data_IF_656585792335
#
_entry.id   IF_656585792335
#
_cell.length_a   1.000
_cell.length_b   1.000
_cell.length_c   1.000
_cell.angle_alpha   90.00
_cell.angle_beta   90.00
_cell.angle_gamma   90.00
#
_symmetry.space_group_name_H-M   'P 1'
#
loop_
_entity.id
_entity.type
_entity.pdbx_description
1 polymer ?
#
# COMPACT_ATOMS: atom_id res chain seq x y z
N UNK A 1 16.17 21.59 2.31
CA UNK A 1 15.38 20.21 1.78
C UNK A 1 14.84 19.58 2.54
N UNK A 2 13.77 19.16 2.87
CA UNK A 2 13.15 18.16 3.63
C UNK A 2 14.15 17.04 3.89
N UNK A 3 14.54 16.89 5.33
CA UNK A 3 14.92 15.22 5.45
C UNK A 3 14.13 14.01 5.48
N UNK A 4 14.19 13.45 4.80
CA UNK A 4 13.68 12.51 4.53
C UNK A 4 14.03 10.67 5.37
N UNK A 5 13.21 10.63 6.25
CA UNK A 5 13.83 9.48 7.24
C UNK A 5 13.19 7.42 7.08
N UNK A 6 11.97 8.11 6.65
CA UNK A 6 10.86 7.03 6.31
C UNK A 6 10.15 7.50 5.36
N UNK A 7 10.29 6.57 4.95
CA UNK A 7 9.13 6.17 4.04
C UNK A 7 8.02 5.15 3.76
N UNK A 8 6.99 5.29 3.69
CA UNK A 8 5.71 4.51 4.07
C UNK A 8 5.68 4.28 2.52
N UNK A 9 5.40 2.89 2.15
CA UNK A 9 4.41 2.31 1.20
C UNK A 9 3.42 1.30 1.24
N UNK A 10 2.25 1.28 1.37
CA UNK A 10 0.49 0.58 1.29
C UNK A 10 1.25 -0.31 0.23
N UNK A 11 0.94 -1.67 0.24
CA UNK A 11 0.83 -2.50 -0.63
C UNK A 11 -0.61 -3.01 -0.46
N UNK A 12 -0.91 -3.14 -2.17
CA UNK A 12 -2.51 -4.18 -1.82
C UNK A 12 -2.36 -5.74 -2.41
N UNK A 13 -0.90 -5.45 -3.05
CA UNK A 13 -0.66 -6.88 -3.85
C UNK A 13 -0.58 -6.84 -5.00
N UNK A 14 -1.38 -5.70 -5.77
CA UNK A 14 -1.53 -5.55 -7.23
C UNK A 14 -0.69 -4.84 -7.84
N UNK A 15 -0.54 -5.35 -9.44
CA UNK A 15 0.77 -4.84 -9.96
C UNK A 15 1.12 -3.40 -10.34
N UNK A 16 -0.11 -2.74 -9.56
CA UNK A 16 0.26 -1.18 -10.07
C UNK A 16 0.56 -1.11 -8.20
N UNK A 17 0.38 -1.15 -7.43
CA UNK A 17 1.05 -1.35 -6.01
C UNK A 17 2.56 -1.40 -5.66
N UNK A 18 2.79 -2.86 -6.43
CA UNK A 18 4.32 -3.12 -7.20
C UNK A 18 4.91 -2.25 -7.55
N UNK A 19 4.50 -0.81 -8.85
CA UNK A 19 5.23 0.18 -9.13
C UNK A 19 5.22 0.88 -8.34
N UNK A 20 4.42 1.15 -7.52
CA UNK A 20 4.61 2.21 -6.36
C UNK A 20 5.87 2.27 -5.54
N UNK A 21 6.21 0.46 -5.11
CA UNK A 21 6.96 -0.43 -4.49
C UNK A 21 8.32 0.21 -4.66
N UNK A 22 8.30 0.39 -6.01
CA UNK A 22 9.52 0.30 -6.80
C UNK A 22 10.26 1.71 -6.85
N UNK A 23 8.82 2.80 -6.88
CA UNK A 23 9.65 4.02 -6.55
C UNK A 23 10.01 4.15 -5.31
N UNK A 24 9.32 3.76 -4.35
CA UNK A 24 9.49 3.91 -3.14
C UNK A 24 10.77 3.21 -2.56
N UNK A 25 11.23 2.22 -3.01
CA UNK A 25 12.49 1.60 -2.97
C UNK A 25 13.62 2.42 -3.44
N UNK A 26 13.45 3.34 -4.39
CA UNK A 26 14.25 4.24 -5.16
C UNK A 26 14.49 5.32 -4.59
N UNK A 27 13.58 6.08 -3.86
CA UNK A 27 13.37 6.83 -3.06
C UNK A 27 13.93 6.69 -1.62
N UNK A 28 14.07 6.21 -1.26
CA UNK A 28 14.09 5.45 0.25
C UNK A 28 15.66 5.11 0.43
N UNK A 29 16.33 4.74 -0.61
CA UNK A 29 17.60 4.42 -1.24
C UNK A 29 18.34 5.75 -1.27
N UNK A 30 18.00 6.81 -2.23
CA UNK A 30 18.22 7.97 -2.42
C UNK A 30 18.27 8.47 -1.17
N UNK A 31 17.66 8.98 -0.67
CA UNK A 31 17.43 9.29 0.91
C UNK A 31 18.02 8.67 2.21
N UNK A 32 18.76 7.78 1.67
CA UNK A 32 19.09 6.45 3.20
C UNK A 32 18.24 6.29 3.98
N UNK A 33 16.67 6.45 3.75
CA UNK A 33 15.30 6.66 4.51
C UNK A 33 15.10 5.10 4.89
N UNK A 34 14.74 4.98 5.98
CA UNK A 34 13.90 3.48 5.96
C UNK A 34 13.19 3.38 5.13
N UNK A 35 12.65 1.92 4.94
CA UNK A 35 11.05 2.02 4.02
C UNK A 35 10.13 1.21 4.76
N UNK A 36 9.07 1.62 5.13
CA UNK A 36 7.99 0.91 5.76
C UNK A 36 6.96 0.31 4.73
N UNK A 37 6.73 -0.85 5.00
CA UNK A 37 5.50 -1.23 4.17
C UNK A 37 4.46 -1.74 4.60
N UNK A 38 3.16 -1.34 4.69
CA UNK A 38 1.91 -1.65 5.09
C UNK A 38 1.05 -2.48 4.61
N UNK A 39 0.08 -3.30 4.78
CA UNK A 39 -1.36 -3.88 4.19
C UNK A 39 -2.11 -3.74 5.37
N UNK A 40 -3.09 -3.65 5.42
CA UNK A 40 -4.41 -3.87 6.20
C UNK A 40 -5.34 -4.33 5.23
N UNK A 41 -5.89 -5.50 6.30
CA UNK A 41 -7.05 -6.51 6.19
C UNK A 41 -8.02 -5.48 6.34
N UNK A 42 -9.40 -5.74 5.39
CA UNK A 42 -10.60 -5.47 5.59
C UNK A 42 -11.08 -5.82 6.76
N UNK A 43 -11.53 -5.19 7.57
CA UNK A 43 -12.50 -6.01 9.05
C UNK A 43 -13.64 -6.86 8.28
N UNK A 44 -14.08 -8.08 9.37
CA UNK A 44 -14.83 -8.99 9.09
C UNK A 44 -16.41 -8.26 8.89
N UNK A 45 -17.08 -8.43 8.08
CA UNK A 45 -18.28 -7.60 7.96
C UNK A 45 -19.74 -8.97 7.90
N UNK A 46 -19.86 -9.33 8.77
CA UNK A 46 -21.35 -10.29 9.00
C UNK A 46 -22.28 -9.94 7.87
N UNK A 47 -22.50 -11.45 7.10
CA UNK A 47 -23.90 -11.08 6.26
C UNK A 47 -23.17 -10.39 4.53
N UNK A 48 -21.72 -9.94 4.37
CA UNK A 48 -21.08 -10.19 2.90
C UNK A 48 -20.80 -11.33 2.64
N UNK A 49 -21.05 -11.74 1.88
CA UNK A 49 -20.39 -13.26 1.34
C UNK A 49 -18.71 -13.10 1.12
N UNK A 50 -18.47 -14.16 2.51
CA UNK A 50 -17.04 -14.36 2.83
C UNK A 50 -16.84 -15.39 1.97
N UNK A 51 -15.49 -15.89 1.28
CA UNK A 51 -14.91 -17.18 1.04
C UNK A 51 -16.09 -18.42 1.63
N UNK A 52 -16.65 -19.48 0.68
CA UNK A 52 -17.16 -20.61 1.33
C UNK A 52 -16.83 -21.10 2.51
N UNK A 53 -15.59 -20.87 2.41
CA UNK A 53 -14.13 -21.89 3.33
C UNK A 53 -14.42 -21.46 4.73
N UNK A 54 -14.83 -19.48 5.19
CA UNK A 54 -14.68 -19.05 5.97
C UNK A 54 -16.06 -18.85 6.67
N UNK A 55 -17.54 -19.29 6.15
CA UNK A 55 -18.71 -19.15 6.25
C UNK A 55 -18.69 -19.68 7.68
N UNK A 56 -18.39 -20.01 7.92
CA UNK A 56 -18.33 -21.33 9.13
C UNK A 56 -17.25 -21.08 10.86
N UNK A 57 -16.45 -20.11 9.55
CA UNK A 57 -15.23 -20.28 10.94
C UNK A 57 -15.06 -18.90 11.42
N UNK A 58 -16.03 -18.09 11.92
CA UNK A 58 -16.19 -16.98 13.08
C UNK A 58 -15.29 -16.05 12.20
N UNK A 59 -15.47 -14.61 12.58
CA UNK A 59 -14.80 -13.36 12.89
C UNK A 59 -12.92 -13.81 12.88
N UNK A 60 -12.74 -14.39 14.08
CA UNK A 60 -11.52 -13.99 14.77
C UNK A 60 -10.64 -15.32 14.14
N UNK A 61 -11.01 -16.18 13.30
CA UNK A 61 -10.16 -16.88 12.10
C UNK A 61 -10.26 -16.87 11.02
N UNK A 62 -11.35 -16.01 10.50
CA UNK A 62 -11.33 -15.14 8.70
C UNK A 62 -9.65 -14.29 9.13
N UNK A 63 -10.27 -13.15 10.44
CA UNK A 63 -9.09 -11.71 10.69
C UNK A 63 -7.73 -13.10 10.77
N UNK A 64 -7.47 -13.77 11.10
CA UNK A 64 -6.02 -14.14 11.69
C UNK A 64 -5.60 -14.64 10.39
N UNK A 65 -6.48 -15.61 9.83
CA UNK A 65 -6.14 -16.16 8.55
C UNK A 65 -5.76 -15.09 7.55
N UNK A 66 -6.36 -13.83 6.98
CA UNK A 66 -6.45 -12.88 5.90
C UNK A 66 -4.71 -12.03 6.27
N UNK A 67 -4.89 -12.35 7.79
CA UNK A 67 -3.41 -11.30 8.47
C UNK A 67 -2.31 -12.07 8.09
N UNK A 68 -2.44 -13.70 8.11
CA UNK A 68 -1.28 -14.41 7.72
C UNK A 68 -1.01 -14.25 6.27
N UNK A 69 -2.04 -14.57 5.60
CA UNK A 69 -1.77 -14.41 4.30
C UNK A 69 -1.02 -13.35 3.80
N UNK A 70 -1.16 -12.03 4.10
CA UNK A 70 -0.73 -10.86 3.97
C UNK A 70 0.68 -10.66 4.52
N UNK A 71 0.94 -11.33 6.27
CA UNK A 71 2.26 -11.07 6.21
C UNK A 71 3.05 -11.82 5.11
N UNK A 72 2.67 -13.17 4.88
CA UNK A 72 3.35 -14.22 3.63
C UNK A 72 3.89 -13.55 2.48
N UNK A 73 2.73 -12.71 2.10
CA UNK A 73 2.48 -11.94 0.51
C UNK A 73 3.75 -10.43 0.84
N UNK A 74 3.94 -9.53 2.14
CA UNK A 74 4.75 -8.75 2.44
C UNK A 74 6.12 -9.83 2.30
N UNK A 75 6.22 -10.34 2.83
CA UNK A 75 7.53 -11.33 3.11
C UNK A 75 8.39 -11.41 1.86
N UNK A 76 7.33 -11.99 0.89
CA UNK A 76 7.67 -12.04 -1.06
C UNK A 76 8.02 -10.38 -1.09
N UNK A 77 7.32 -9.50 -0.59
CA UNK A 77 7.43 -8.24 -1.34
C UNK A 77 8.88 -7.35 -0.83
N UNK A 78 9.10 -8.25 0.40
CA UNK A 78 10.43 -7.86 1.01
C UNK A 78 11.78 -7.97 0.94
N UNK A 79 11.62 -9.54 -0.15
CA UNK A 79 12.48 -10.20 -1.16
C UNK A 79 13.15 -9.62 -2.02
N UNK A 80 11.96 -8.29 -2.71
CA UNK A 80 12.31 -7.59 -4.21
C UNK A 80 13.08 -6.42 -3.44
N UNK A 81 13.30 -5.78 -1.97
CA UNK A 81 13.87 -4.97 -1.15
C UNK A 81 15.68 -5.55 -1.92
N UNK A 82 16.23 -4.38 -2.43
CA UNK A 82 17.48 -4.48 -1.65
C UNK A 82 18.48 -4.90 -0.46
N UNK A 83 19.25 -5.78 0.46
CA UNK A 83 19.36 -6.20 1.28
C UNK A 83 20.36 -5.14 2.20
N UNK A 84 20.87 -3.74 1.35
CA UNK A 84 21.11 -2.94 2.10
C UNK A 84 20.39 -1.73 2.99
N UNK A 85 19.31 -1.51 1.62
CA UNK A 85 18.35 -0.93 2.43
C UNK A 85 17.25 -1.52 3.74
N UNK A 86 17.64 -0.87 4.57
CA UNK A 86 16.56 -1.06 6.13
C UNK A 86 15.06 -0.64 5.75
N UNK A 87 14.69 -1.91 5.86
CA UNK A 87 13.28 -2.38 5.61
C UNK A 87 12.46 -2.65 6.65
N UNK A 88 11.28 -2.29 7.22
CA UNK A 88 10.18 -2.96 7.96
C UNK A 88 8.92 -3.22 7.54
N UNK A 89 7.88 -4.45 7.73
CA UNK A 89 6.85 -4.67 6.84
C UNK A 89 5.70 -4.62 8.55
N UNK A 90 4.28 -4.33 8.14
CA UNK A 90 3.02 -3.86 9.07
C UNK A 90 2.02 -4.63 8.49
N UNK A 91 1.23 -5.64 9.03
CA UNK A 91 0.26 -5.98 8.67
C UNK A 91 -1.07 -5.70 9.78
N UNK A 92 -1.98 -4.31 9.55
CA UNK A 92 -3.19 -3.97 10.23
C UNK A 92 -4.56 -4.72 10.10
N UNK A 93 -5.72 -4.34 11.07
CA UNK A 93 -6.62 -4.80 10.50
C UNK A 93 -7.63 -3.45 10.42
N UNK A 94 -8.42 -2.92 9.59
CA UNK A 94 -9.45 -1.67 9.45
C UNK A 94 -9.20 -1.45 8.03
N UNK A 95 -10.05 0.03 7.65
CA UNK A 95 -9.88 0.99 6.73
C UNK A 95 -8.86 1.17 6.58
N UNK A 96 -8.62 0.64 5.16
CA UNK A 96 -7.25 0.78 4.69
C UNK A 96 -6.37 2.40 4.49
N UNK A 97 -7.22 3.36 4.09
CA UNK A 97 -7.27 4.43 3.93
C UNK A 97 -6.56 5.34 5.39
N UNK A 98 -7.49 5.08 6.47
CA UNK A 98 -7.80 6.08 7.68
C UNK A 98 -6.30 5.19 8.20
N UNK A 99 -6.39 3.96 8.52
CA UNK A 99 -4.98 2.41 8.96
C UNK A 99 -3.89 3.69 8.24
N UNK A 100 -3.40 3.57 6.48
CA UNK A 100 -2.15 4.28 6.40
C UNK A 100 -2.02 5.39 7.16
N UNK A 101 -2.76 6.61 7.02
CA UNK A 101 -3.02 7.80 7.81
C UNK A 101 -2.58 7.73 9.27
N UNK A 102 -2.81 6.80 9.90
CA UNK A 102 -2.43 6.78 11.03
C UNK A 102 -1.61 6.10 11.57
N UNK A 103 -0.68 5.06 10.61
CA UNK A 103 0.25 4.46 10.23
C UNK A 103 1.44 5.45 10.00
N UNK A 104 0.74 6.33 9.21
CA UNK A 104 1.96 7.59 8.81
C UNK A 104 2.35 8.66 9.96
N UNK A 105 1.30 9.00 10.60
CA UNK A 105 1.40 10.00 11.87
C UNK A 105 2.17 9.41 13.14
N UNK A 106 1.93 7.80 13.00
CA UNK A 106 2.52 7.12 14.45
C UNK A 106 3.85 6.59 13.49
N UNK A 107 4.58 6.51 12.72
CA UNK A 107 5.92 5.53 12.05
C UNK A 107 6.75 7.33 12.29
N UNK A 108 6.29 8.70 12.66
CA UNK A 108 6.64 9.68 11.61
C UNK A 108 7.05 9.81 10.49
N UNK A 109 6.20 9.13 9.42
CA UNK A 109 6.61 8.66 8.04
C UNK A 109 6.84 10.42 7.36
N UNK A 110 7.85 10.61 6.52
CA UNK A 110 8.20 12.06 6.13
C UNK A 110 7.73 11.56 4.83
N UNK A 111 7.18 10.81 3.99
CA UNK A 111 6.78 10.15 2.84
C UNK A 111 6.04 9.25 2.52
N UNK A 112 4.27 9.52 2.11
CA UNK A 112 3.93 8.40 1.37
C UNK A 112 3.61 7.90 0.34
N UNK A 113 4.14 6.84 -0.16
CA UNK A 113 4.30 6.65 -1.82
C UNK A 113 3.27 5.60 -2.17
N UNK A 114 2.17 6.08 -2.88
CA UNK A 114 0.94 5.13 -2.82
C UNK A 114 0.17 5.43 -4.51
N UNK A 115 -0.22 4.05 -4.70
CA UNK A 115 -0.42 3.64 -6.77
C UNK A 115 -1.68 4.77 -6.44
N UNK A 116 -2.16 4.80 -7.61
CA UNK A 116 -3.75 5.74 -7.98
C UNK A 116 -4.55 4.61 -7.77
N UNK A 117 -4.12 3.78 -8.57
CA UNK A 117 -5.28 2.43 -8.18
C UNK A 117 -4.63 0.76 -7.85
N UNK A 118 -5.79 -0.01 -6.93
CA UNK A 118 -5.75 -1.04 -6.84
C UNK A 118 -6.41 -2.31 -7.54
N UNK A 119 -6.78 -3.26 -6.78
CA UNK A 119 -7.49 -4.79 -7.20
C UNK A 119 -8.77 -4.08 -7.52
N UNK A 120 -9.35 -2.84 -8.15
CA UNK A 120 -10.19 -2.81 -8.22
C UNK A 120 -10.31 -2.10 -9.74
N UNK A 121 -9.36 -1.57 -10.22
CA UNK A 121 -8.87 -1.81 -11.55
C UNK A 121 -10.24 -0.73 -12.38
N UNK A 122 -10.98 0.02 -12.10
CA UNK A 122 -11.95 0.81 -12.65
C UNK A 122 -11.15 2.14 -13.88
N UNK A 123 -11.35 1.58 -15.27
CA UNK A 123 -10.37 2.50 -16.26
C UNK A 123 -10.87 3.45 -16.71
N UNK A 124 -11.67 4.14 -15.76
CA UNK A 124 -11.99 5.63 -16.11
C UNK A 124 -12.33 6.96 -14.81
N UNK A 125 -11.79 6.21 -13.38
CA UNK A 125 -10.97 6.79 -12.30
C UNK A 125 -10.06 6.96 -12.71
N UNK A 126 -9.03 8.65 -12.41
CA UNK A 126 -8.05 8.98 -12.30
C UNK A 126 -7.56 8.61 -10.94
N UNK A 127 -8.23 8.72 -9.78
CA UNK A 127 -7.80 7.66 -8.36
C UNK A 127 -8.34 6.72 -7.84
N UNK A 128 -8.35 5.98 -7.70
CA UNK A 128 -9.13 4.86 -6.38
C UNK A 128 -9.45 5.29 -5.14
N UNK A 129 -10.25 4.48 -4.24
CA UNK A 129 -11.22 5.25 -3.19
C UNK A 129 -9.98 5.76 -2.07
N UNK A 130 -9.22 4.52 -1.81
CA UNK A 130 -7.58 4.69 -0.36
C UNK A 130 -7.29 5.54 -1.62
N UNK A 131 -6.05 5.72 -2.04
CA UNK A 131 -5.54 7.22 -2.80
C UNK A 131 -6.01 7.94 -2.48
N UNK A 132 -7.24 8.24 -2.62
CA UNK A 132 -7.49 9.75 -2.92
C UNK A 132 -8.11 10.22 -1.38
N UNK A 133 -8.58 8.95 -0.39
CA UNK A 133 -8.83 9.48 0.76
C UNK A 133 -7.71 9.51 1.63
N UNK A 134 -6.49 9.25 0.88
CA UNK A 134 -5.43 9.05 2.09
C UNK A 134 -4.40 10.49 1.13
N UNK A 135 -4.47 11.19 0.31
CA UNK A 135 -4.52 11.97 -0.60
C UNK A 135 -5.02 13.34 0.37
N UNK A 136 -6.90 13.03 0.53
CA UNK A 136 -7.41 14.52 1.19
C UNK A 136 -6.86 14.31 2.84
N UNK A 137 -6.45 12.98 3.94
CA UNK A 137 -6.70 13.32 4.93
C UNK A 137 -5.16 13.09 5.36
N UNK A 138 -4.24 12.53 4.94
CA UNK A 138 -2.48 12.89 5.20
C UNK A 138 -2.21 13.72 5.63
N UNK A 139 -1.62 14.03 6.96
CA UNK A 139 -0.89 15.44 7.10
C UNK A 139 0.90 15.01 6.27
N UNK A 140 0.83 14.34 5.79
CA UNK A 140 2.06 14.09 5.50
C UNK A 140 2.26 14.09 4.16
N UNK A 141 2.97 14.30 3.45
CA UNK A 141 3.42 14.33 1.82
C UNK A 141 2.90 13.18 0.91
N UNK A 142 2.34 13.28 0.10
CA UNK A 142 2.13 11.95 -0.46
C UNK A 142 2.28 11.93 -2.11
N UNK A 143 3.50 11.08 -2.58
CA UNK A 143 3.50 10.75 -3.86
C UNK A 143 2.48 9.85 -4.05
N UNK A 144 2.09 10.08 -5.12
CA UNK A 144 1.07 9.47 -5.94
C UNK A 144 1.24 8.63 -7.05
N UNK A 145 1.78 7.73 -7.43
CA UNK A 145 2.20 6.55 -8.90
C UNK A 145 0.98 6.61 -9.73
N UNK A 146 0.93 6.70 -11.02
CA UNK A 146 0.14 6.61 -11.48
C UNK A 146 0.15 4.98 -12.40
N UNK A 147 -1.08 4.44 -12.49
CA UNK A 147 -1.33 2.34 -12.35
C UNK A 147 -0.79 2.51 -14.01
N UNK A 148 -1.45 3.31 -14.88
CA UNK A 148 -0.61 3.44 -16.31
C UNK A 148 0.95 4.06 -16.56
N UNK A 149 1.16 3.62 -17.57
CA UNK A 149 2.37 4.34 -18.12
C UNK A 149 1.61 5.49 -19.55
N UNK A 150 1.92 6.36 -19.37
CA UNK A 150 1.55 7.25 -20.36
C UNK A 150 2.53 6.87 -21.69
N UNK A 151 2.00 5.68 -22.20
CA UNK A 151 2.31 5.96 -23.88
C UNK A 151 2.20 6.94 -24.41
N UNK A 152 3.54 7.99 -24.16
CA UNK A 152 3.56 9.09 -24.94
C UNK A 152 3.43 8.45 -26.80
N UNK A 153 1.68 8.93 -26.90
CA UNK A 153 1.65 9.32 -28.07
C UNK A 153 2.19 9.79 -29.27
N UNK A 154 3.46 9.62 -29.57
CA UNK A 154 4.28 9.50 -30.43
C UNK A 154 4.17 9.26 -31.81
N UNK A 155 2.65 9.42 -32.19
CA UNK A 155 2.62 9.23 -33.00
C UNK A 155 1.33 10.47 -33.87
N UNK A 156 1.41 11.58 -34.11
CA UNK A 156 0.79 12.76 -35.37
C UNK A 156 2.15 13.60 -36.07
N UNK A 157 2.75 12.92 -37.15
CA UNK A 157 2.22 13.69 -38.33
C UNK A 157 3.37 12.81 -39.53
#
# INVERSE_FOLDING_TARGET
MLPIHTVLCPLDFSEPSYKALQVAVEMASHFKAELLLAHFVAPFTPGVPADPMFAFAGQETYEQAEKSAAEEQLAMATKRIPSDLRSRSVVGIGDAAEEIVRLANTAAADLVVICTHGLTGWRHLVFGSVAEKVVRLSERPVLVIPAHETTGDTNSR
#
